data_IF_299278003969
#
_entry.id   IF_299278003969
#
_cell.length_a   1.000
_cell.length_b   1.000
_cell.length_c   1.000
_cell.angle_alpha   90.00
_cell.angle_beta   90.00
_cell.angle_gamma   90.00
#
_symmetry.space_group_name_H-M   'P 1'
#
loop_
_entity.id
_entity.type
_entity.pdbx_description
1 polymer ?
#
# COMPACT_ATOMS: atom_id res chain seq x y z
N UNK A 1 35.92 -25.63 -40.34
CA UNK A 1 35.44 -25.25 -41.26
C UNK A 1 34.05 -24.47 -40.42
N UNK A 2 33.56 -23.37 -41.06
CA UNK A 2 32.38 -22.49 -40.45
C UNK A 2 31.41 -23.43 -41.11
N UNK A 3 29.99 -23.90 -40.19
CA UNK A 3 29.08 -24.54 -40.57
C UNK A 3 28.34 -23.10 -40.55
N UNK A 4 28.41 -22.50 -42.03
CA UNK A 4 27.07 -21.45 -42.24
C UNK A 4 26.07 -21.45 -42.39
N UNK A 5 25.00 -22.22 -41.39
CA UNK A 5 23.44 -22.53 -41.66
C UNK A 5 22.77 -21.34 -41.84
N UNK A 6 22.47 -21.02 -42.60
CA UNK A 6 21.48 -19.45 -42.88
C UNK A 6 20.06 -19.62 -41.96
N UNK A 7 19.93 -21.35 -41.37
CA UNK A 7 18.83 -21.56 -40.82
C UNK A 7 18.50 -21.62 -39.22
N UNK A 8 19.61 -21.29 -38.85
CA UNK A 8 20.29 -21.46 -37.40
C UNK A 8 19.45 -20.50 -36.85
N UNK A 9 18.06 -20.66 -35.63
CA UNK A 9 17.23 -19.72 -34.67
C UNK A 9 18.29 -18.93 -34.24
N UNK A 10 17.62 -17.78 -34.63
CA UNK A 10 18.55 -16.57 -33.15
C UNK A 10 18.35 -17.48 -31.93
N UNK A 11 19.48 -17.75 -31.24
CA UNK A 11 19.84 -17.38 -29.73
C UNK A 11 18.81 -16.58 -29.11
N UNK A 12 17.50 -16.49 -28.93
CA UNK A 12 16.90 -15.62 -27.91
C UNK A 12 17.21 -15.71 -26.89
N UNK A 13 18.48 -14.65 -26.40
CA UNK A 13 19.03 -14.93 -24.94
C UNK A 13 17.58 -14.74 -23.79
N UNK A 14 17.11 -15.66 -23.42
CA UNK A 14 15.77 -15.75 -22.64
C UNK A 14 16.57 -15.10 -20.97
N UNK A 15 17.36 -14.24 -21.15
CA UNK A 15 18.56 -14.05 -19.56
C UNK A 15 16.90 -12.79 -19.39
N UNK A 16 16.54 -13.37 -18.04
CA UNK A 16 15.51 -12.46 -17.50
C UNK A 16 16.44 -11.62 -17.24
N UNK A 17 16.50 -10.04 -18.16
CA UNK A 17 17.07 -9.08 -18.00
C UNK A 17 15.95 -8.68 -16.37
N UNK A 18 17.24 -8.61 -15.48
CA UNK A 18 17.44 -8.56 -14.08
C UNK A 18 17.10 -6.74 -13.59
N UNK A 19 15.87 -6.41 -14.13
CA UNK A 19 15.64 -4.71 -14.27
C UNK A 19 16.62 -4.53 -13.05
N UNK A 20 17.48 -3.18 -13.23
CA UNK A 20 17.98 -2.80 -11.86
C UNK A 20 16.72 -1.85 -10.87
N UNK A 21 16.95 -1.96 -9.63
CA UNK A 21 16.11 -1.50 -8.81
C UNK A 21 15.81 -0.13 -9.25
N UNK A 22 14.00 0.54 -9.71
CA UNK A 22 14.28 1.56 -10.03
C UNK A 22 13.93 2.34 -8.89
N UNK A 23 14.46 3.57 -9.12
CA UNK A 23 15.09 4.58 -7.75
C UNK A 23 13.62 4.95 -7.82
N UNK A 24 12.96 4.40 -6.87
CA UNK A 24 11.28 4.54 -6.17
C UNK A 24 11.34 6.15 -5.49
N UNK A 25 11.88 7.16 -5.55
CA UNK A 25 12.31 8.11 -4.53
C UNK A 25 10.75 8.78 -4.07
N UNK A 26 10.02 8.79 -5.19
CA UNK A 26 8.69 9.49 -5.08
C UNK A 26 7.84 8.54 -3.66
N UNK A 27 8.08 7.13 -3.61
CA UNK A 27 7.36 6.54 -2.60
C UNK A 27 7.50 6.66 -1.46
N UNK A 28 9.30 6.58 -1.32
CA UNK A 28 10.14 7.08 -0.10
C UNK A 28 9.51 7.91 0.90
N UNK A 29 9.48 9.46 -0.16
CA UNK A 29 9.01 10.88 0.31
C UNK A 29 7.62 10.47 1.24
N UNK A 30 6.23 9.97 0.12
CA UNK A 30 5.01 9.32 0.42
C UNK A 30 5.14 8.76 1.77
N UNK A 31 5.70 8.08 1.75
CA UNK A 31 5.84 6.90 3.13
C UNK A 31 6.10 7.79 4.32
N UNK A 32 7.34 8.74 4.18
CA UNK A 32 7.66 9.50 5.56
C UNK A 32 6.46 10.32 5.62
N UNK A 33 5.32 10.86 4.83
CA UNK A 33 4.94 11.72 5.67
C UNK A 33 3.55 10.80 5.64
N UNK A 34 3.49 9.84 5.32
CA UNK A 34 2.41 9.49 5.77
C UNK A 34 2.62 8.61 7.51
N UNK A 35 3.76 8.42 7.41
CA UNK A 35 4.18 7.98 8.66
C UNK A 35 4.25 9.01 9.87
N UNK A 36 4.49 10.23 9.03
CA UNK A 36 5.08 11.23 10.37
C UNK A 36 2.88 11.76 10.76
N UNK A 37 2.13 11.84 9.33
CA UNK A 37 0.93 11.96 10.03
C UNK A 37 0.24 11.38 10.78
N UNK A 38 0.63 9.76 10.26
CA UNK A 38 -0.24 8.69 11.88
C UNK A 38 0.48 8.82 12.95
N UNK A 39 1.96 9.22 13.10
CA UNK A 39 2.41 9.70 14.49
C UNK A 39 1.71 10.60 14.86
N UNK A 40 1.13 11.84 14.04
CA UNK A 40 0.91 13.33 14.86
C UNK A 40 -0.41 12.57 15.17
N UNK A 41 -1.29 11.50 14.41
CA UNK A 41 -2.55 11.30 14.87
C UNK A 41 -2.12 10.68 16.38
N UNK A 42 -1.91 9.50 16.36
CA UNK A 42 -1.65 9.05 17.70
C UNK A 42 -1.28 9.94 19.24
N UNK A 43 -0.29 10.69 18.11
CA UNK A 43 0.04 11.78 19.43
C UNK A 43 -0.80 12.98 20.14
N UNK A 44 -1.83 12.85 19.24
CA UNK A 44 -2.91 13.96 19.39
C UNK A 44 -3.75 13.09 20.19
N UNK A 45 -4.52 11.64 19.97
CA UNK A 45 -5.09 11.16 20.58
C UNK A 45 -4.65 10.40 22.43
N UNK A 46 -3.33 10.17 22.11
CA UNK A 46 -2.44 9.70 23.64
C UNK A 46 -2.71 10.66 24.42
N UNK A 47 -2.96 12.41 24.25
CA UNK A 47 -3.27 12.56 25.65
C UNK A 47 -4.72 13.16 25.94
N UNK A 48 -5.58 11.85 25.27
CA UNK A 48 -7.26 12.15 25.61
C UNK A 48 -7.73 11.07 25.76
N UNK A 49 -7.35 10.50 27.08
CA UNK A 49 -7.46 9.25 27.72
C UNK A 49 -8.73 8.65 27.47
N UNK A 50 -9.74 9.44 27.45
CA UNK A 50 -11.64 9.32 27.52
C UNK A 50 -11.72 9.01 25.88
N UNK A 51 -11.25 9.19 24.58
CA UNK A 51 -11.29 9.01 23.30
C UNK A 51 -10.91 7.46 22.55
N UNK A 52 -9.92 6.87 23.18
CA UNK A 52 -9.43 5.53 23.00
C UNK A 52 -10.22 4.24 22.49
N UNK A 53 -11.22 4.02 21.91
CA UNK A 53 -12.58 3.37 21.67
C UNK A 53 -11.60 2.12 21.05
N UNK A 54 -12.47 1.09 20.70
CA UNK A 54 -12.39 0.19 20.30
C UNK A 54 -12.19 0.55 18.23
N UNK A 55 -12.44 1.36 18.34
CA UNK A 55 -12.89 1.76 16.72
C UNK A 55 -11.14 2.28 16.38
N UNK A 56 -10.36 3.08 16.99
CA UNK A 56 -9.06 4.14 17.34
C UNK A 56 -8.24 2.54 16.98
N UNK A 57 -8.34 1.60 17.70
CA UNK A 57 -7.70 0.77 17.79
C UNK A 57 -7.04 -0.65 16.92
N UNK A 58 -8.71 -0.66 16.25
CA UNK A 58 -8.77 -1.27 14.98
C UNK A 58 -7.86 -0.70 13.97
N UNK A 59 -8.43 0.41 13.93
CA UNK A 59 -7.98 1.69 13.10
C UNK A 59 -6.07 1.73 13.01
N UNK A 60 -5.96 1.56 13.89
CA UNK A 60 -4.31 1.97 14.03
C UNK A 60 -3.87 0.17 13.70
N UNK A 61 -4.33 -0.79 14.25
CA UNK A 61 -3.97 -1.83 13.10
C UNK A 61 -3.66 -1.93 12.31
N UNK A 62 -4.67 -1.62 11.73
CA UNK A 62 -5.32 -1.39 9.87
C UNK A 62 -3.68 -0.75 9.28
N UNK A 63 -3.97 0.65 9.74
CA UNK A 63 -2.46 1.61 9.07
C UNK A 63 -1.23 0.99 9.28
N UNK A 64 -1.31 0.42 10.26
CA UNK A 64 0.36 -0.20 10.53
C UNK A 64 0.85 -1.24 9.23
N UNK A 65 -0.33 -1.95 9.05
CA UNK A 65 -0.53 -3.42 7.84
C UNK A 65 -0.27 -2.22 6.75
N UNK A 66 -1.15 -1.21 6.45
CA UNK A 66 -0.94 -0.32 5.45
C UNK A 66 0.80 0.57 5.13
N UNK A 67 0.87 0.92 6.09
CA UNK A 67 2.53 1.37 6.05
C UNK A 67 3.46 0.47 5.73
N UNK A 68 3.56 -0.59 6.01
CA UNK A 68 4.15 -1.73 6.08
C UNK A 68 4.06 -2.24 4.64
N UNK A 69 3.11 -1.49 3.86
CA UNK A 69 2.89 -1.89 2.31
C UNK A 69 3.77 -1.10 1.49
N UNK A 70 3.14 -0.25 1.70
CA UNK A 70 4.04 1.12 1.42
C UNK A 70 5.55 1.35 1.30
N UNK A 71 5.65 0.82 2.77
CA UNK A 71 7.37 0.78 3.11
C UNK A 71 7.59 -0.61 2.23
N UNK A 72 7.21 -1.53 2.07
CA UNK A 72 7.43 -2.23 1.46
C UNK A 72 7.63 -2.42 -0.36
N UNK A 73 6.50 -1.42 -0.57
CA UNK A 73 6.86 -0.74 -2.61
C UNK A 73 7.86 -0.11 -2.19
N UNK A 74 8.33 1.27 -1.74
CA UNK A 74 8.98 2.12 -0.98
C UNK A 74 10.30 1.86 -1.29
N UNK A 75 10.83 0.67 -0.41
CA UNK A 75 12.38 -0.01 -0.42
C UNK A 75 12.44 -1.24 -0.88
N UNK A 76 11.38 -1.53 -1.96
CA UNK A 76 11.47 -2.92 -2.84
C UNK A 76 11.99 -4.18 -1.85
N UNK A 77 11.29 -4.05 -0.36
CA UNK A 77 11.39 -5.19 0.38
C UNK A 77 9.97 -6.48 0.27
N UNK A 78 10.15 -7.25 0.16
CA UNK A 78 9.29 -8.53 0.64
C UNK A 78 8.81 -8.35 2.26
N UNK A 79 7.75 -8.18 2.05
CA UNK A 79 7.11 -8.42 3.21
C UNK A 79 5.52 -8.96 3.32
N UNK A 80 5.54 -10.22 3.98
CA UNK A 80 4.40 -10.91 3.94
C UNK A 80 4.25 -11.93 2.70
N UNK A 81 3.23 -11.96 2.10
CA UNK A 81 3.02 -13.23 1.21
C UNK A 81 2.19 -12.18 -0.02
N UNK A 82 2.04 -12.35 -1.71
CA UNK A 82 1.22 -11.62 -2.74
C UNK A 82 0.13 -11.80 -2.34
N UNK A 83 -0.45 -12.95 -1.50
CA UNK A 83 -1.87 -13.07 -1.61
C UNK A 83 -2.71 -12.44 -0.09
N UNK A 84 -1.72 -12.20 0.80
CA UNK A 84 -2.42 -11.44 1.98
C UNK A 84 -2.44 -10.51 0.86
N UNK A 85 -1.79 -9.09 0.74
CA UNK A 85 -1.93 -8.00 0.33
C UNK A 85 -3.37 -8.01 -0.82
N UNK A 86 -3.37 -8.85 -2.06
CA UNK A 86 -4.40 -8.97 -2.33
C UNK A 86 -5.90 -9.21 -1.53
N UNK A 87 -5.66 -9.65 -0.50
CA UNK A 87 -7.27 -9.83 0.42
C UNK A 87 -7.00 -8.59 1.32
N UNK A 88 -6.00 -7.62 1.56
CA UNK A 88 -5.78 -6.85 2.37
C UNK A 88 -6.10 -5.74 2.10
N UNK A 89 -6.23 -5.28 0.48
CA UNK A 89 -6.47 -4.24 -0.07
C UNK A 89 -8.21 -4.19 0.09
N UNK A 90 -8.83 -5.11 -0.35
CA UNK A 90 -10.60 -5.12 -0.05
C UNK A 90 -10.91 -4.42 1.33
N UNK A 91 -10.29 -5.39 1.93
CA UNK A 91 -10.58 -5.27 3.73
C UNK A 91 -10.40 -3.61 3.79
N UNK A 92 -9.23 -2.92 3.61
CA UNK A 92 -8.78 -1.76 3.59
C UNK A 92 -9.88 -1.01 3.29
N UNK A 93 -10.09 -0.73 2.27
CA UNK A 93 -11.46 -0.49 1.19
C UNK A 93 -12.58 -0.25 2.32
N UNK A 94 -13.29 -1.25 2.45
CA UNK A 94 -14.62 -1.62 3.31
C UNK A 94 -14.24 -1.17 4.82
N UNK A 95 -13.16 -1.05 5.66
CA UNK A 95 -12.94 -0.03 6.70
C UNK A 95 -12.79 1.11 6.15
N UNK A 96 -12.28 1.77 5.71
CA UNK A 96 -12.27 3.06 5.40
C UNK A 96 -14.24 3.38 4.84
N UNK A 97 -14.65 2.78 4.30
CA UNK A 97 -15.84 2.93 4.25
C UNK A 97 -16.99 3.07 5.35
N UNK A 98 -16.40 2.43 5.82
CA UNK A 98 -16.82 1.68 7.36
C UNK A 98 -17.30 3.23 8.20
N UNK A 99 -15.50 3.48 8.69
CA UNK A 99 -15.53 4.54 9.33
C UNK A 99 -15.79 5.88 8.75
N UNK A 100 -15.75 6.09 7.54
CA UNK A 100 -16.34 7.49 7.19
C UNK A 100 -18.18 7.49 7.30
N UNK A 101 -18.80 6.17 6.71
CA UNK A 101 -20.19 6.15 7.39
C UNK A 101 -20.10 6.55 8.91
N UNK A 102 -19.96 5.81 9.43
CA UNK A 102 -20.09 5.95 10.96
C UNK A 102 -19.73 7.58 11.13
N UNK A 103 -18.66 8.24 10.87
CA UNK A 103 -18.40 9.58 11.46
C UNK A 103 -19.94 10.19 10.54
N UNK A 104 -20.24 10.36 9.56
CA UNK A 104 -21.54 11.02 8.80
C UNK A 104 -22.78 10.78 9.64
N UNK A 105 -22.85 9.25 10.06
CA UNK A 105 -24.17 8.56 11.20
C UNK A 105 -24.08 9.46 12.43
N UNK A 106 -22.84 9.74 12.50
CA UNK A 106 -23.28 10.65 14.23
C UNK A 106 -24.09 11.64 14.51
N UNK A 107 -25.38 11.69 15.26
CA UNK A 107 -26.43 12.47 15.32
C UNK A 107 -26.54 13.04 15.83
N UNK A 108 -25.25 13.67 16.44
CA UNK A 108 -25.43 15.28 17.54
C UNK A 108 -24.27 16.01 16.06
N UNK A 109 -24.19 15.88 15.24
CA UNK A 109 -23.28 16.82 13.98
C UNK A 109 -24.20 17.81 13.54
N UNK A 110 -23.00 18.87 14.43
CA UNK A 110 -24.24 20.14 14.16
C UNK A 110 -23.24 20.70 12.18
N UNK A 111 -24.42 21.32 11.43
CA UNK A 111 -23.94 21.56 10.02
C UNK A 111 -22.59 22.02 10.07
N UNK A 112 -21.72 22.77 10.71
CA UNK A 112 -20.87 23.46 10.49
C UNK A 112 -19.52 22.51 10.48
N UNK A 113 -19.74 21.32 11.66
CA UNK A 113 -19.09 19.99 11.63
C UNK A 113 -18.83 19.47 10.48
N UNK A 114 -20.10 19.00 10.00
CA UNK A 114 -20.47 18.02 8.71
C UNK A 114 -19.65 18.53 7.82
N UNK A 115 -20.06 20.04 7.08
CA UNK A 115 -19.11 21.30 6.30
C UNK A 115 -17.81 21.13 6.54
N UNK A 116 -17.18 20.89 7.66
CA UNK A 116 -15.65 21.18 7.85
C UNK A 116 -15.01 19.81 7.58
N UNK A 117 -15.70 18.45 8.06
CA UNK A 117 -15.83 17.30 7.61
C UNK A 117 -15.58 16.96 6.32
N UNK A 118 -16.48 17.24 5.39
CA UNK A 118 -16.76 16.99 3.90
C UNK A 118 -15.32 17.73 3.22
N UNK A 119 -15.32 19.13 4.05
CA UNK A 119 -13.80 19.72 3.15
C UNK A 119 -12.73 18.73 3.49
N UNK A 120 -12.31 18.47 4.59
CA UNK A 120 -11.11 17.55 5.28
C UNK A 120 -11.20 16.31 3.88
N UNK A 121 -12.43 15.50 3.89
CA UNK A 121 -12.48 14.50 3.17
C UNK A 121 -11.79 14.97 1.96
N UNK A 122 -12.72 15.88 1.16
CA UNK A 122 -12.02 16.74 -0.41
C UNK A 122 -10.46 16.42 -0.66
N UNK A 123 -9.90 16.85 0.83
CA UNK A 123 -8.41 17.21 0.63
C UNK A 123 -7.64 16.02 0.87
N UNK A 124 -8.36 15.12 1.89
CA UNK A 124 -7.56 13.85 2.10
C UNK A 124 -8.24 12.68 0.91
N UNK A 125 -9.03 12.91 0.42
CA UNK A 125 -9.08 12.15 -1.11
C UNK A 125 -8.23 11.63 -1.86
N UNK A 126 -7.02 12.51 -2.58
CA UNK A 126 -6.13 11.99 -3.01
C UNK A 126 -5.02 10.92 -2.15
N UNK A 127 -4.68 11.58 -1.33
CA UNK A 127 -4.20 10.53 -0.29
C UNK A 127 -4.56 9.59 -0.02
N UNK A 128 -5.67 9.10 0.36
CA UNK A 128 -6.46 7.77 0.11
C UNK A 128 -5.96 7.21 -1.21
N UNK A 129 -6.50 7.71 -2.38
CA UNK A 129 -6.25 7.23 -3.74
C UNK A 129 -4.85 6.47 -4.19
N UNK A 130 -3.84 7.40 -3.89
CA UNK A 130 -2.15 7.04 -3.61
C UNK A 130 -1.96 6.03 -3.34
N UNK A 131 -2.38 5.85 -1.82
CA UNK A 131 -2.24 5.13 -0.92
C UNK A 131 -2.97 3.35 -1.11
N UNK A 132 -4.01 3.72 -2.25
CA UNK A 132 -4.40 2.21 -2.95
C UNK A 132 -3.51 1.90 -4.18
N UNK A 133 -2.88 3.07 -5.01
CA UNK A 133 -2.63 3.04 -5.61
C UNK A 133 -0.99 2.10 -5.33
N UNK A 134 -0.43 2.91 -4.40
CA UNK A 134 1.00 1.82 -3.93
C UNK A 134 0.68 0.54 -3.56
N UNK A 135 -0.41 0.30 -2.44
CA UNK A 135 -0.76 -1.26 -2.13
C UNK A 135 -1.15 -2.03 -3.76
N UNK A 136 -2.02 -1.32 -4.49
CA UNK A 136 -2.07 -1.93 -5.85
C UNK A 136 -0.64 -2.59 -6.72
N UNK A 137 -0.09 -1.38 -6.75
CA UNK A 137 1.73 -1.55 -7.09
C UNK A 137 2.32 -2.56 -6.50
N UNK A 138 2.02 -2.42 -5.17
CA UNK A 138 2.51 -3.59 -4.45
C UNK A 138 2.49 -5.48 -4.52
N UNK A 139 0.67 -5.21 -4.61
CA UNK A 139 0.63 -6.11 -4.63
C UNK A 139 0.22 -7.33 -6.15
N UNK A 140 0.06 -6.18 -7.31
CA UNK A 140 0.12 -6.74 -8.39
C UNK A 140 1.50 -6.50 -9.62
N UNK A 141 2.01 -5.47 -8.79
CA UNK A 141 2.40 -5.11 -10.36
C UNK A 141 4.25 -4.93 -10.37
N UNK A 142 4.78 -5.59 -8.96
CA UNK A 142 5.94 -5.33 -8.69
C UNK A 142 6.32 -7.43 -8.32
N UNK A 143 5.97 -7.78 -9.88
CA UNK A 143 6.36 -8.88 -10.91
C UNK A 143 8.12 -9.38 -9.66
N UNK A 144 9.21 -8.24 -10.38
CA UNK A 144 10.34 -8.38 -9.77
C UNK A 144 10.53 -9.41 -8.66
N UNK A 145 9.67 -8.62 -7.59
CA UNK A 145 9.54 -8.84 -6.38
C UNK A 145 9.17 -10.48 -5.80
N UNK A 146 8.23 -10.79 -6.56
CA UNK A 146 7.39 -11.79 -6.13
C UNK A 146 8.03 -12.75 -7.42
N UNK A 147 8.85 -13.27 -8.07
CA UNK A 147 9.52 -14.11 -8.75
C UNK A 147 10.63 -15.22 -8.54
N UNK A 148 11.12 -14.51 -7.16
CA UNK A 148 12.75 -15.20 -6.83
C UNK A 148 11.57 -16.69 -6.28
N UNK A 149 10.14 -16.78 -5.76
CA UNK A 149 9.38 -17.85 -5.14
C UNK A 149 8.99 -18.70 -6.52
N UNK A 150 8.85 -18.50 -7.53
CA UNK A 150 8.25 -19.68 -8.27
C UNK A 150 9.05 -20.52 -8.76
N UNK A 151 10.95 -19.87 -8.65
CA UNK A 151 11.95 -20.55 -9.76
C UNK A 151 12.42 -22.07 -8.54
N UNK A 152 11.76 -21.56 -7.35
CA UNK A 152 12.10 -22.61 -5.78
C UNK A 152 11.36 -24.06 -6.07
N UNK A 153 9.95 -23.45 -6.54
CA UNK A 153 9.16 -24.51 -6.76
C UNK A 153 8.94 -25.12 -7.95
N UNK A 154 9.79 -25.23 -8.75
CA UNK A 154 9.94 -26.40 -9.79
C UNK A 154 11.70 -27.00 -9.67
N UNK A 155 12.44 -26.87 -8.67
CA UNK A 155 13.69 -27.60 -8.46
C UNK A 155 13.36 -28.02 -7.27
N UNK A 156 12.48 -29.04 -6.98
CA UNK A 156 11.75 -30.14 -6.41
C UNK A 156 11.19 -31.17 -6.98
#
# INVERSE_FOLDING_TARGET
MPTNNPYDAPESNLEPVIQAPRKMLGWKIYFWVLLTLQCLFIYGNLFDVESIGWQETVDCVIYIFVLSGIFGLAYQKKIFLILFWRFFIPVVFLWDLFYTAMQFLEPDMDEASQISFAVILVFFLPFIFFQYLALYKYAFQSAYLWQENTQRATSV
#
